data_IF_107531238878
#
_entry.id   IF_107531238878
#
_cell.length_a   1.000
_cell.length_b   1.000
_cell.length_c   1.000
_cell.angle_alpha   90.00
_cell.angle_beta   90.00
_cell.angle_gamma   90.00
#
_symmetry.space_group_name_H-M   'P 1'
#
loop_
_entity.id
_entity.type
_entity.pdbx_description
1 polymer ?
#
# COMPACT_ATOMS: atom_id res chain seq x y z
N UNK A 1 4.90 -26.93 5.89
CA UNK A 1 3.80 -26.39 5.53
C UNK A 1 3.93 -25.53 4.14
N UNK A 2 2.88 -25.82 3.14
CA UNK A 2 2.86 -24.60 1.57
C UNK A 2 2.61 -23.79 2.26
N UNK A 3 3.12 -22.70 2.42
CA UNK A 3 2.50 -21.42 2.57
C UNK A 3 1.63 -20.31 0.88
N UNK A 4 1.06 -21.52 0.11
CA UNK A 4 0.51 -20.79 -1.13
C UNK A 4 -0.55 -20.38 -1.30
N UNK A 5 -1.53 -20.50 -0.09
CA UNK A 5 -3.06 -20.76 -0.50
C UNK A 5 -4.06 -19.67 -0.10
N UNK A 6 -3.60 -18.12 0.69
CA UNK A 6 -3.89 -17.03 1.29
C UNK A 6 -3.86 -15.92 -0.02
N UNK A 7 -2.83 -15.89 -0.77
CA UNK A 7 -2.66 -14.65 -1.82
C UNK A 7 -4.05 -14.73 -3.08
N UNK A 8 -5.02 -13.47 -3.14
CA UNK A 8 -5.77 -13.12 -4.01
C UNK A 8 -5.18 -12.62 -5.51
N UNK A 9 -4.17 -13.53 -5.85
CA UNK A 9 -3.47 -13.19 -7.62
C UNK A 9 -4.76 -13.08 -8.11
N UNK A 10 -4.85 -11.25 -8.99
CA UNK A 10 -5.45 -11.10 -9.84
C UNK A 10 -5.47 -11.42 -11.41
N UNK A 11 -6.36 -11.84 -11.89
CA UNK A 11 -5.43 -12.09 -13.72
C UNK A 11 -5.61 -10.79 -14.24
N UNK A 12 -5.07 -10.70 -15.37
CA UNK A 12 -4.42 -9.71 -16.10
C UNK A 12 -6.16 -8.54 -16.38
N UNK A 13 -7.48 -9.43 -16.78
CA UNK A 13 -8.30 -8.43 -17.34
C UNK A 13 -8.95 -7.72 -15.75
N UNK A 14 -8.88 -8.22 -14.33
CA UNK A 14 -9.51 -7.69 -13.64
C UNK A 14 -7.92 -6.16 -13.16
N UNK A 15 -7.30 -6.74 -13.04
CA UNK A 15 -6.21 -5.55 -12.89
C UNK A 15 -6.50 -3.80 -13.81
N UNK A 16 -6.92 -4.59 -15.13
CA UNK A 16 -6.87 -3.91 -16.54
C UNK A 16 -8.40 -2.73 -16.35
N UNK A 17 -9.53 -3.65 -15.58
CA UNK A 17 -10.61 -3.04 -15.19
C UNK A 17 -10.83 -2.15 -13.85
N UNK A 18 -9.55 -2.77 -13.29
CA UNK A 18 -9.76 -2.11 -11.60
C UNK A 18 -9.19 -0.62 -12.17
N UNK A 19 -8.21 -0.30 -13.01
CA UNK A 19 -7.73 0.88 -14.04
C UNK A 19 -8.22 1.77 -14.52
N UNK A 20 -9.12 1.00 -15.26
CA UNK A 20 -9.97 1.73 -15.84
C UNK A 20 -11.45 2.47 -14.83
N UNK A 21 -11.48 1.51 -14.14
CA UNK A 21 -12.57 1.84 -12.80
C UNK A 21 -12.20 3.42 -12.32
N UNK A 22 -11.02 3.12 -12.15
CA UNK A 22 -10.14 4.11 -10.92
C UNK A 22 -10.01 6.00 -11.71
N UNK A 23 -9.14 5.36 -13.27
CA UNK A 23 -8.45 6.56 -13.75
C UNK A 23 -9.74 6.68 -14.93
N UNK A 24 -10.35 6.21 -15.35
CA UNK A 24 -11.26 6.51 -16.59
C UNK A 24 -11.08 5.54 -17.44
N UNK A 25 -11.80 5.07 -18.05
CA UNK A 25 -11.71 4.58 -19.91
C UNK A 25 -10.95 4.71 -20.10
N UNK A 26 -10.44 5.40 -20.74
CA UNK A 26 -9.11 5.94 -21.81
C UNK A 26 -7.86 5.43 -21.29
N UNK A 27 -7.69 5.25 -19.62
CA UNK A 27 -6.74 4.87 -19.07
C UNK A 27 -6.19 3.92 -19.33
N UNK A 28 -4.58 3.38 -20.01
CA UNK A 28 -4.75 2.08 -20.21
C UNK A 28 -3.37 1.31 -19.30
N UNK A 29 -3.23 0.34 -19.45
CA UNK A 29 -1.90 -0.44 -18.73
C UNK A 29 -0.89 -0.42 -19.38
N UNK A 30 0.05 -0.16 -19.74
CA UNK A 30 1.37 -0.44 -20.57
C UNK A 30 2.09 -1.97 -19.53
N UNK A 31 2.15 -1.72 -18.60
CA UNK A 31 3.03 -3.02 -17.87
C UNK A 31 2.48 -3.16 -16.83
N UNK A 32 2.55 -4.42 -16.04
CA UNK A 32 2.55 -4.64 -14.40
C UNK A 32 3.82 -5.71 -13.96
N UNK A 33 3.81 -5.35 -12.67
CA UNK A 33 4.90 -6.75 -11.73
C UNK A 33 4.34 -6.71 -10.69
N UNK A 34 4.18 -8.03 -10.40
CA UNK A 34 3.33 -8.60 -8.83
C UNK A 34 4.66 -8.04 -7.96
N UNK A 35 4.71 -7.57 -6.90
CA UNK A 35 5.88 -7.12 -5.67
C UNK A 35 5.52 -8.27 -4.59
N UNK A 36 5.97 -9.15 -4.95
CA UNK A 36 6.31 -10.86 -3.70
C UNK A 36 6.95 -10.08 -2.01
N UNK A 37 6.95 -9.02 -2.29
CA UNK A 37 7.80 -8.24 -0.69
C UNK A 37 6.16 -8.27 0.24
N UNK A 38 5.75 -9.61 0.86
CA UNK A 38 4.56 -8.99 1.09
C UNK A 38 3.59 -10.76 1.89
N UNK A 39 3.43 -10.43 3.19
CA UNK A 39 3.25 -11.94 3.90
C UNK A 39 1.41 -11.90 3.29
N UNK A 40 0.36 -11.05 3.76
CA UNK A 40 -1.19 -11.50 3.15
C UNK A 40 -1.65 -10.45 2.26
N UNK A 41 -1.38 -9.49 1.98
CA UNK A 41 -1.85 -8.66 0.51
C UNK A 41 -0.93 -9.49 -0.56
N UNK A 42 -1.68 -9.36 -2.05
CA UNK A 42 -1.14 -9.23 -3.31
C UNK A 42 -0.95 -7.57 -3.62
N UNK A 43 0.12 -7.57 -3.75
CA UNK A 43 0.47 -6.20 -4.75
C UNK A 43 1.02 -5.80 -5.60
N UNK A 44 1.04 -5.14 -6.67
CA UNK A 44 1.11 -4.78 -8.45
C UNK A 44 1.99 -3.76 -7.79
N UNK A 45 3.15 -3.31 -8.76
CA UNK A 45 3.58 -1.79 -9.26
C UNK A 45 2.54 -1.89 -11.29
N UNK A 46 2.08 -0.93 -11.03
CA UNK A 46 1.97 -0.86 -12.63
C UNK A 46 1.84 0.52 -13.24
N UNK A 47 2.44 0.37 -14.46
CA UNK A 47 3.21 1.38 -15.61
C UNK A 47 1.47 2.06 -16.76
N UNK A 48 0.69 2.93 -16.06
CA UNK A 48 -0.01 3.27 -17.07
C UNK A 48 0.21 3.99 -18.01
N UNK A 49 -0.48 4.34 -19.08
CA UNK A 49 -0.55 4.80 -20.72
C UNK A 49 -0.28 6.72 -20.40
N UNK A 50 -0.59 7.14 -19.41
CA UNK A 50 -0.35 8.52 -19.11
C UNK A 50 0.65 8.64 -18.41
N UNK A 51 1.87 7.72 -18.30
CA UNK A 51 3.19 7.89 -17.23
C UNK A 51 3.37 7.88 -15.72
N UNK A 52 2.15 7.78 -15.28
CA UNK A 52 1.92 7.47 -14.04
C UNK A 52 2.29 5.94 -13.67
N UNK A 53 3.25 5.72 -13.04
CA UNK A 53 3.47 4.64 -11.91
C UNK A 53 2.26 4.75 -10.38
N UNK A 54 1.74 2.82 -10.29
CA UNK A 54 0.65 2.92 -9.24
C UNK A 54 1.06 1.95 -8.38
N UNK A 55 0.65 1.92 -6.91
CA UNK A 55 0.72 0.50 -6.52
C UNK A 55 -0.77 0.63 -6.21
N UNK A 56 -1.51 -0.94 -6.83
CA UNK A 56 -2.17 -1.69 -6.81
C UNK A 56 -1.93 -2.51 -4.98
N UNK A 57 -2.95 -2.46 -4.20
CA UNK A 57 -2.75 -3.77 -3.35
C UNK A 57 -4.29 -4.13 -2.87
N UNK A 58 -4.35 -5.83 -3.06
CA UNK A 58 -5.52 -6.84 -3.31
C UNK A 58 -5.58 -7.08 -1.86
N UNK A 59 -6.55 -7.13 -1.05
CA UNK A 59 -6.80 -7.98 0.12
C UNK A 59 -6.68 -9.57 -0.18
N UNK A 60 -6.44 -10.93 0.57
CA UNK A 60 -6.56 -11.83 0.72
C UNK A 60 -8.40 -12.07 0.13
N UNK A 61 -9.18 -12.88 -0.72
CA UNK A 61 -10.18 -13.44 -1.07
C UNK A 61 -10.90 -13.83 0.49
N UNK A 62 -12.01 -12.95 0.31
CA UNK A 62 -13.42 -12.98 0.82
C UNK A 62 -13.41 -14.60 1.16
N UNK A 63 -13.59 -14.94 2.80
CA UNK A 63 -13.35 -16.07 3.08
C UNK A 63 -12.48 -16.80 4.07
N UNK A 64 -11.02 -16.46 3.75
CA UNK A 64 -9.93 -16.40 4.31
C UNK A 64 -10.01 -16.49 5.53
N UNK A 65 -9.72 -17.30 6.75
CA UNK A 65 -9.98 -17.00 8.14
C UNK A 65 -8.90 -16.09 8.36
N UNK A 66 -8.85 -14.52 7.99
CA UNK A 66 -7.73 -13.99 9.01
C UNK A 66 -7.90 -13.94 10.41
N UNK A 67 -6.78 -13.38 10.91
CA UNK A 67 -6.62 -13.27 12.63
C UNK A 67 -7.52 -12.14 12.41
N UNK A 68 -7.45 -11.93 13.74
CA UNK A 68 -8.66 -11.02 14.53
C UNK A 68 -7.94 -9.48 14.21
N UNK A 69 -6.42 -9.49 14.06
CA UNK A 69 -5.78 -7.95 13.99
C UNK A 69 -5.78 -7.77 12.65
N UNK A 70 -6.05 -8.84 11.39
CA UNK A 70 -5.81 -8.39 10.19
C UNK A 70 -7.11 -8.14 9.37
N UNK A 71 -7.91 -8.52 10.22
CA UNK A 71 -9.45 -7.78 9.85
C UNK A 71 -9.32 -6.12 10.00
N UNK A 72 -9.52 -5.58 8.82
CA UNK A 72 -9.75 -4.05 8.78
C UNK A 72 -8.59 -3.77 8.17
N UNK A 73 -7.23 -4.34 8.46
CA UNK A 73 -5.82 -3.81 8.26
C UNK A 73 -5.81 -3.06 6.71
N UNK A 74 -6.21 -3.02 5.94
CA UNK A 74 -6.41 -2.60 4.60
C UNK A 74 -7.12 -1.26 4.83
N UNK A 75 -8.38 -1.00 5.54
CA UNK A 75 -8.99 0.05 5.88
C UNK A 75 -8.09 1.13 6.75
N UNK A 76 -7.80 0.37 7.76
CA UNK A 76 -7.01 1.37 8.51
C UNK A 76 -5.80 2.08 7.94
N UNK A 77 -5.30 0.97 6.53
CA UNK A 77 -3.80 1.84 6.35
C UNK A 77 -4.05 2.85 5.07
N UNK A 78 -5.32 2.87 4.79
CA UNK A 78 -5.75 3.61 3.87
C UNK A 78 -5.80 5.10 4.45
N UNK A 79 -6.70 4.59 5.67
CA UNK A 79 -6.84 6.27 6.52
C UNK A 79 -6.11 6.78 7.12
N UNK A 80 -4.82 5.83 7.96
CA UNK A 80 -3.85 6.39 8.32
C UNK A 80 -3.40 7.12 7.33
N UNK A 81 -3.32 6.94 5.91
CA UNK A 81 -2.42 7.58 4.55
C UNK A 81 -3.15 8.80 4.60
N UNK A 82 -3.97 8.44 4.43
CA UNK A 82 -5.46 9.54 3.88
C UNK A 82 -5.62 10.70 5.19
N UNK A 83 -5.32 10.29 6.22
CA UNK A 83 -5.10 11.53 7.36
C UNK A 83 -3.62 12.21 7.72
N UNK A 84 -2.77 11.21 7.80
CA UNK A 84 -1.07 11.80 7.94
C UNK A 84 -1.00 13.29 6.44
N UNK A 85 -1.41 12.77 4.84
CA UNK A 85 -1.79 13.57 3.91
C UNK A 85 -2.08 15.10 4.34
N UNK A 86 -3.39 14.56 4.75
CA UNK A 86 -4.85 15.93 5.09
C UNK A 86 -3.48 16.67 5.73
N UNK A 87 -3.19 15.65 6.96
CA UNK A 87 -2.66 16.79 8.32
C UNK A 87 -0.83 17.86 7.65
N UNK A 88 -0.29 17.06 6.07
CA UNK A 88 0.62 17.95 5.63
C UNK A 88 1.97 17.40 5.72
N UNK A 89 1.74 15.59 5.91
CA UNK A 89 3.04 15.07 6.04
C UNK A 89 3.93 15.11 4.97
N UNK A 90 4.93 14.65 4.63
CA UNK A 90 6.01 14.85 3.45
C UNK A 90 6.02 13.07 3.50
N UNK A 91 6.37 12.41 2.64
CA UNK A 91 6.55 10.89 1.85
C UNK A 91 5.19 10.16 2.02
N UNK A 92 3.79 10.75 2.16
CA UNK A 92 2.87 10.14 1.87
C UNK A 92 2.07 9.43 0.54
N UNK A 93 1.93 8.25 0.43
CA UNK A 93 1.38 8.41 -0.90
C UNK A 93 0.12 8.80 -0.87
N UNK A 94 -0.33 9.26 -2.34
CA UNK A 94 -1.72 9.54 -2.85
C UNK A 94 -2.57 8.30 -2.77
N UNK A 95 -3.60 8.37 -2.02
CA UNK A 95 -4.35 7.10 -2.23
C UNK A 95 -5.34 7.42 -3.63
N UNK A 96 -5.27 7.09 -4.34
CA UNK A 96 -6.45 7.78 -5.70
C UNK A 96 -7.76 6.61 -5.62
N UNK A 97 -8.04 5.41 -4.62
CA UNK A 97 -9.13 4.73 -5.09
C UNK A 97 -9.31 3.55 -3.79
N UNK A 98 -9.84 3.44 -2.84
CA UNK A 98 -10.19 2.30 -1.84
C UNK A 98 -11.48 1.79 -2.38
N UNK A 99 -11.61 0.27 -2.29
CA UNK A 99 -12.92 -0.29 -2.27
C UNK A 99 -12.79 -1.68 -1.57
N UNK A 100 -13.84 -1.69 -0.74
CA UNK A 100 -14.37 -2.72 0.29
C UNK A 100 -15.51 -3.87 -0.99
N UNK A 101 -14.54 -4.82 -0.82
CA UNK A 101 -15.79 -6.40 -1.27
C UNK A 101 -16.09 -6.01 -2.60
N UNK A 102 -14.99 -5.31 -3.64
CA UNK A 102 -15.16 -5.21 -4.96
C UNK A 102 -15.46 -6.35 -5.65
N UNK A 103 -16.18 -6.46 -6.43
CA UNK A 103 -16.48 -7.69 -7.59
C UNK A 103 -15.45 -7.78 -8.80
N UNK A 104 -14.81 -6.85 -8.62
CA UNK A 104 -13.59 -6.58 -9.57
C UNK A 104 -12.28 -7.12 -9.54
N UNK A 105 -12.14 -7.74 -8.01
CA UNK A 105 -10.84 -8.20 -7.15
C UNK A 105 -11.18 -9.21 -6.85
N UNK A 106 -12.87 -9.60 -6.24
CA UNK A 106 -13.22 -10.67 -5.08
C UNK A 106 -12.68 -10.56 -3.96
N UNK A 107 -12.11 -8.80 -3.58
CA UNK A 107 -12.17 -8.67 -2.03
C UNK A 107 -11.89 -7.40 -2.12
N UNK A 108 -11.02 -6.72 -0.57
CA UNK A 108 -10.97 -5.11 -0.65
C UNK A 108 -9.70 -4.70 -1.66
N UNK A 109 -9.85 -3.49 -2.39
CA UNK A 109 -8.28 -3.41 -2.88
C UNK A 109 -8.22 -1.67 -2.52
N UNK A 110 -6.92 -1.20 -2.73
CA UNK A 110 -6.46 0.02 -3.02
C UNK A 110 -5.39 0.42 -3.82
N UNK A 111 -5.65 1.21 -4.66
CA UNK A 111 -4.90 2.30 -5.61
C UNK A 111 -4.32 3.62 -4.69
N UNK A 112 -3.10 3.54 -4.93
CA UNK A 112 -1.67 4.80 -4.17
C UNK A 112 -0.90 4.74 -5.45
N UNK A 113 -0.18 5.92 -5.48
CA UNK A 113 0.82 6.59 -5.86
C UNK A 113 1.51 5.70 -5.68
N UNK A 114 3.10 5.16 -6.50
CA UNK A 114 3.83 5.14 -6.88
C UNK A 114 4.98 5.73 -5.68
N UNK A 115 5.81 5.61 -5.23
CA UNK A 115 6.81 6.89 -4.55
C UNK A 115 8.19 5.98 -5.17
N UNK A 116 9.08 6.88 -5.82
CA UNK A 116 10.52 6.73 -6.17
C UNK A 116 11.20 5.90 -5.10
N UNK A 117 12.28 4.83 -5.23
CA UNK A 117 12.94 4.60 -3.96
C UNK A 117 12.91 3.25 -4.50
N UNK A 118 14.07 2.47 -3.33
CA UNK A 118 14.56 0.93 -3.59
C UNK A 118 13.87 0.96 -1.95
N UNK A 119 13.47 -0.01 -1.67
CA UNK A 119 12.75 -0.30 -0.39
C UNK A 119 14.13 -0.72 0.37
N UNK A 120 14.17 0.12 1.97
CA UNK A 120 15.31 -0.01 2.94
C UNK A 120 16.13 -1.89 2.67
N UNK A 121 14.94 -2.42 2.82
CA UNK A 121 15.46 -4.10 3.01
C UNK A 121 16.04 -4.75 1.65
N UNK A 122 15.74 -4.04 0.44
CA UNK A 122 16.42 -4.09 -0.62
C UNK A 122 17.95 -3.86 -1.28
N UNK A 123 18.06 -2.91 -0.48
CA UNK A 123 19.45 -1.99 -0.57
C UNK A 123 20.43 -2.15 1.00
N UNK A 124 19.76 -2.75 2.10
CA UNK A 124 20.35 -2.99 3.30
C UNK A 124 21.61 -4.22 3.25
N UNK A 125 21.73 -5.11 2.28
CA UNK A 125 22.70 -5.36 2.07
C UNK A 125 24.00 -5.45 1.19
N UNK A 126 23.49 -4.08 0.41
CA UNK A 126 25.03 -3.08 -0.26
C UNK A 126 25.57 -2.44 1.31
N UNK A 127 25.18 -1.93 2.31
CA UNK A 127 25.24 -0.63 3.07
C UNK A 127 26.17 -1.18 3.76
N UNK A 128 26.90 -0.01 4.20
CA UNK A 128 27.92 -0.48 5.08
C UNK A 128 27.07 -0.69 6.88
N UNK A 129 27.81 -1.37 7.99
CA UNK A 129 27.09 -1.56 9.18
C UNK A 129 26.95 0.37 9.89
N UNK A 130 27.80 1.53 9.16
CA UNK A 130 27.69 2.64 9.33
C UNK A 130 26.47 3.31 9.05
N UNK A 131 26.31 3.12 7.70
CA UNK A 131 25.04 3.32 7.12
C UNK A 131 24.11 2.82 6.94
N UNK A 132 24.01 1.54 7.65
CA UNK A 132 22.80 0.98 7.82
C UNK A 132 22.10 1.05 9.76
N UNK A 133 22.96 1.70 10.45
CA UNK A 133 23.05 2.14 11.29
C UNK A 133 22.59 3.78 11.27
N UNK A 134 22.88 4.40 10.66
CA UNK A 134 22.34 5.96 10.15
C UNK A 134 20.67 5.89 9.86
N UNK A 135 20.49 5.09 8.38
CA UNK A 135 19.39 4.51 8.30
C UNK A 135 18.20 3.95 9.19
N UNK A 136 18.94 3.13 10.10
CA UNK A 136 17.85 2.85 11.10
C UNK A 136 17.35 3.87 11.92
N UNK A 137 18.47 4.46 12.41
CA UNK A 137 18.13 5.63 13.41
C UNK A 137 17.14 6.57 12.54
N UNK A 138 17.80 7.20 11.22
CA UNK A 138 16.31 7.82 10.59
C UNK A 138 15.04 7.40 10.20
N UNK A 139 15.32 6.10 9.49
CA UNK A 139 13.67 5.49 9.44
C UNK A 139 13.20 5.32 10.87
N UNK A 140 13.31 4.87 11.56
CA UNK A 140 12.95 4.68 13.04
C UNK A 140 12.27 6.27 13.57
N UNK A 141 13.19 7.08 13.29
CA UNK A 141 12.88 8.34 13.77
C UNK A 141 11.30 9.13 12.84
N UNK A 142 11.76 9.02 11.16
CA UNK A 142 11.06 9.20 10.37
C UNK A 142 9.19 8.50 10.83
N UNK A 143 9.23 7.39 11.06
CA UNK A 143 8.40 6.42 11.29
C UNK A 143 7.58 6.94 12.67
N UNK A 144 8.54 6.61 13.83
CA UNK A 144 8.00 7.33 15.12
C UNK A 144 7.41 9.01 15.20
N UNK A 145 7.89 9.57 14.41
CA UNK A 145 7.47 11.04 14.36
C UNK A 145 5.84 10.94 12.90
N UNK A 146 5.59 10.05 12.34
CA UNK A 146 5.00 9.48 11.53
C UNK A 146 3.62 8.99 12.29
N UNK A 147 4.53 8.23 13.15
CA UNK A 147 3.19 7.68 14.06
C UNK A 147 2.68 8.46 15.25
N UNK A 148 3.72 9.22 15.98
CA UNK A 148 3.60 10.02 17.07
C UNK A 148 2.65 11.43 16.74
N UNK A 149 2.81 12.16 15.20
CA UNK A 149 2.56 13.32 15.03
C UNK A 149 1.00 13.01 14.35
N UNK A 150 1.11 11.75 13.76
CA UNK A 150 -0.16 11.41 13.92
C UNK A 150 -1.61 10.97 15.05
N UNK A 151 -0.65 10.40 16.30
CA UNK A 151 -1.17 10.27 17.67
C UNK A 151 -1.75 11.56 18.27
N UNK A 152 -0.63 12.92 18.41
CA UNK A 152 -1.20 13.94 18.81
C UNK A 152 -2.14 14.81 18.01
N UNK A 153 -2.02 15.07 16.80
CA UNK A 153 -2.80 15.39 15.47
C UNK A 153 -4.53 15.08 15.77
N UNK A 154 -4.55 13.56 15.89
CA UNK A 154 -5.69 12.73 16.31
C UNK A 154 -6.32 12.80 17.86
N UNK A 155 -5.51 13.45 18.62
CA UNK A 155 -5.77 13.52 20.10
C UNK A 155 -6.63 14.99 20.35
N UNK A 156 -6.18 15.83 20.27
CA UNK A 156 -6.35 16.95 20.03
C UNK A 156 -7.98 17.01 19.08
N UNK A 157 -8.19 16.60 18.33
CA UNK A 157 -9.67 16.34 17.94
C UNK A 157 -10.59 15.91 18.82
N UNK A 158 -9.92 14.82 19.57
CA UNK A 158 -11.11 14.19 20.49
C UNK A 158 -11.30 14.84 21.94
N UNK A 159 -10.56 15.83 22.00
CA UNK A 159 -10.95 16.88 23.25
C UNK A 159 -11.91 17.73 23.08
N UNK A 160 -13.10 17.38 22.59
CA UNK A 160 -14.82 18.30 22.73
C UNK A 160 -15.37 17.86 23.72
#
# INVERSE_FOLDING_TARGET
>A
MSYNVTKNRLEKQQIYDIVRHTFGKDTEVNSYTELLDGFCNTAYRIKLSDGREVVLKVAPKNGIVMMSCEQGMMQTEVRAMTLARQKGMEGVPIVYAFEENSFLSGSSYFIMECLEGDSYAAIKQKLTEEEQQTIDCEETNDQYVWVHGLFEKVWEEMEV
#
